data_IF_255869655684
#
_entry.id   IF_255869655684
#
_cell.length_a   1.000
_cell.length_b   1.000
_cell.length_c   1.000
_cell.angle_alpha   90.00
_cell.angle_beta   90.00
_cell.angle_gamma   90.00
#
_symmetry.space_group_name_H-M   'P 1'
#
loop_
_entity.id
_entity.type
_entity.pdbx_description
1 polymer ?
#
# COMPACT_ATOMS: atom_id res chain seq x y z
N UNK A 1 19.39 16.97 -21.93
CA UNK A 1 18.15 17.00 -23.46
C UNK A 1 17.87 15.59 -23.53
N UNK A 2 16.91 15.04 -22.53
CA UNK A 2 16.22 13.87 -22.71
C UNK A 2 15.25 13.61 -21.32
N UNK A 3 14.17 14.48 -20.60
CA UNK A 3 13.44 13.77 -19.11
C UNK A 3 12.59 14.50 -19.49
N UNK A 4 11.95 15.39 -20.42
CA UNK A 4 10.34 15.59 -20.36
C UNK A 4 9.61 15.22 -20.71
N UNK A 5 9.39 13.89 -21.12
CA UNK A 5 7.86 13.15 -22.09
C UNK A 5 7.37 12.32 -21.11
N UNK A 6 7.58 12.53 -19.84
CA UNK A 6 6.34 11.77 -19.51
C UNK A 6 5.53 12.38 -18.31
N UNK A 7 5.18 13.59 -18.54
CA UNK A 7 4.26 14.53 -17.52
C UNK A 7 3.17 14.93 -18.10
N UNK A 8 2.89 14.05 -19.43
CA UNK A 8 2.01 14.64 -20.62
C UNK A 8 0.64 13.88 -20.56
N UNK A 9 0.42 12.96 -20.03
CA UNK A 9 -0.77 12.22 -20.67
C UNK A 9 -1.29 12.01 -19.57
N UNK A 10 -1.59 12.91 -18.56
CA UNK A 10 -3.28 12.86 -17.95
C UNK A 10 -3.73 14.29 -17.30
N UNK A 11 -3.62 14.88 -17.83
CA UNK A 11 -4.46 16.08 -17.89
C UNK A 11 -4.86 16.10 -19.01
N UNK A 12 -5.81 15.56 -19.12
CA UNK A 12 -6.62 15.59 -20.39
C UNK A 12 -8.35 16.01 -19.79
N UNK A 13 -8.99 17.12 -20.26
CA UNK A 13 -9.98 17.55 -19.40
C UNK A 13 -11.56 16.49 -18.70
N UNK A 14 -10.96 16.05 -17.56
CA UNK A 14 -12.05 16.05 -17.19
C UNK A 14 -12.94 16.97 -16.28
N UNK A 15 -14.05 17.63 -17.61
CA UNK A 15 -15.10 18.19 -17.13
C UNK A 15 -15.82 17.45 -16.32
N UNK A 16 -16.06 17.30 -14.93
CA UNK A 16 -17.08 16.91 -14.15
C UNK A 16 -18.45 16.90 -14.92
N UNK A 17 -19.18 15.35 -14.90
CA UNK A 17 -20.66 15.69 -15.63
C UNK A 17 -21.34 16.32 -14.79
N UNK A 18 -22.26 17.00 -15.08
CA UNK A 18 -23.42 17.62 -14.75
C UNK A 18 -23.88 17.24 -13.46
N UNK A 19 -24.08 15.85 -13.34
CA UNK A 19 -24.54 14.85 -11.91
C UNK A 19 -23.58 14.63 -11.23
N UNK A 20 -22.44 15.26 -11.23
CA UNK A 20 -21.28 14.49 -10.55
C UNK A 20 -21.39 15.25 -9.27
N UNK A 21 -21.67 14.30 -8.07
CA UNK A 21 -21.74 14.94 -6.78
C UNK A 21 -20.41 14.95 -5.82
N UNK A 22 -19.39 14.26 -5.91
CA UNK A 22 -18.17 13.84 -5.86
C UNK A 22 -16.74 13.92 -6.73
N UNK A 23 -15.77 14.38 -6.72
CA UNK A 23 -14.65 14.20 -7.09
C UNK A 23 -13.88 13.53 -6.24
N UNK A 24 -12.84 12.89 -6.24
CA UNK A 24 -11.81 11.99 -5.47
C UNK A 24 -10.53 12.27 -6.33
N UNK A 25 -9.32 13.09 -5.32
CA UNK A 25 -8.29 13.04 -6.58
C UNK A 25 -6.74 12.28 -5.73
N UNK A 26 -6.23 11.60 -6.52
CA UNK A 26 -5.04 10.96 -5.64
C UNK A 26 -4.51 11.99 -6.27
N UNK A 27 -3.58 12.40 -5.15
CA UNK A 27 -2.07 13.51 -5.13
C UNK A 27 -1.37 12.86 -4.69
N UNK A 28 -0.24 12.58 -6.04
CA UNK A 28 1.55 12.14 -5.49
C UNK A 28 2.13 13.25 -5.75
N UNK A 29 3.58 13.39 -4.91
CA UNK A 29 4.55 13.75 -4.78
C UNK A 29 5.98 13.60 -4.98
N UNK A 30 6.73 14.49 -5.26
CA UNK A 30 8.56 14.12 -4.84
C UNK A 30 9.38 15.26 -4.57
N UNK A 31 8.40 16.34 -4.32
CA UNK A 31 8.74 17.58 -3.65
C UNK A 31 7.95 18.22 -2.89
N UNK A 32 8.36 19.27 -1.87
CA UNK A 32 7.81 20.60 -1.34
C UNK A 32 7.05 21.62 -2.49
N UNK A 33 5.99 21.88 -2.36
CA UNK A 33 5.18 22.78 -3.22
C UNK A 33 4.26 21.84 -4.10
N UNK A 34 3.87 20.55 -4.07
CA UNK A 34 3.29 19.53 -5.28
C UNK A 34 2.47 19.69 -5.11
N UNK A 35 2.05 18.99 -4.02
CA UNK A 35 0.65 19.06 -3.12
C UNK A 35 0.13 20.49 -2.97
N UNK A 36 0.77 21.69 -2.41
CA UNK A 36 0.07 22.83 -2.17
C UNK A 36 -0.12 23.49 -4.33
N UNK A 37 0.41 23.00 -5.16
CA UNK A 37 -0.19 23.51 -6.38
C UNK A 37 -1.69 22.79 -6.66
N UNK A 38 -1.15 21.19 -6.46
CA UNK A 38 -2.51 20.48 -7.06
C UNK A 38 -4.00 20.67 -5.88
N UNK A 39 -3.76 21.23 -4.66
CA UNK A 39 -4.58 21.75 -4.06
C UNK A 39 -4.95 23.13 -4.15
N UNK A 40 -4.59 23.94 -4.81
CA UNK A 40 -4.90 24.86 -5.82
C UNK A 40 -5.54 24.95 -6.91
N UNK A 41 -5.85 23.86 -7.41
CA UNK A 41 -6.69 23.21 -8.60
C UNK A 41 -7.88 22.66 -8.23
N UNK A 42 -7.69 21.78 -7.24
CA UNK A 42 -8.76 20.65 -6.26
C UNK A 42 -9.86 21.47 -5.83
N UNK A 43 -9.36 21.82 -4.94
CA UNK A 43 -9.64 22.75 -3.76
C UNK A 43 -10.60 22.02 -2.86
N UNK A 44 -10.42 21.13 -2.35
CA UNK A 44 -10.44 19.81 -1.56
C UNK A 44 -11.60 20.35 -0.37
N UNK A 45 -12.56 20.02 -0.05
CA UNK A 45 -13.28 19.80 1.22
C UNK A 45 -13.00 18.66 2.40
N UNK A 46 -12.39 17.84 1.49
CA UNK A 46 -12.16 16.61 2.41
C UNK A 46 -10.79 16.35 2.29
N UNK A 47 -9.41 15.67 2.82
CA UNK A 47 -8.52 15.59 2.54
C UNK A 47 -8.13 13.99 3.88
N UNK A 48 -7.49 13.05 2.95
CA UNK A 48 -6.83 11.90 3.96
C UNK A 48 -5.20 12.14 3.76
N UNK A 49 -4.93 11.66 4.69
CA UNK A 49 -3.35 11.30 4.89
C UNK A 49 -3.15 10.10 4.84
N UNK A 50 -2.73 9.47 4.56
CA UNK A 50 -3.00 7.76 4.69
C UNK A 50 -1.51 7.15 5.63
N UNK A 51 -0.30 7.51 5.26
CA UNK A 51 1.10 7.43 6.18
C UNK A 51 1.79 8.22 5.75
N UNK A 52 3.06 8.24 6.98
CA UNK A 52 4.27 9.16 6.37
C UNK A 52 5.32 7.85 6.09
N UNK A 53 5.09 7.13 5.58
CA UNK A 53 6.30 5.91 4.89
C UNK A 53 7.30 6.51 4.25
N UNK A 54 8.44 5.89 3.96
CA UNK A 54 9.69 5.75 3.78
C UNK A 54 9.92 5.91 2.06
N UNK A 55 8.81 6.30 1.48
CA UNK A 55 8.99 6.83 0.31
C UNK A 55 9.00 7.87 -0.23
N UNK A 56 10.47 8.44 -1.18
CA UNK A 56 10.17 9.72 -1.66
C UNK A 56 11.40 10.23 -0.60
N UNK A 57 12.09 9.13 -0.09
CA UNK A 57 13.17 9.70 1.11
C UNK A 57 14.66 10.29 0.33
N UNK A 58 14.76 9.40 -0.97
CA UNK A 58 15.65 10.08 -1.34
C UNK A 58 15.72 11.54 -1.83
N UNK A 59 14.55 12.48 -2.21
CA UNK A 59 14.64 13.52 -2.77
C UNK A 59 14.16 14.35 -1.28
N UNK A 60 13.09 13.99 -0.69
CA UNK A 60 13.20 14.49 0.41
C UNK A 60 13.80 14.33 1.61
N UNK A 61 15.03 13.57 1.80
CA UNK A 61 15.85 13.50 2.70
C UNK A 61 15.54 12.61 4.40
N UNK A 62 14.31 13.04 4.66
CA UNK A 62 13.58 12.50 5.89
C UNK A 62 12.15 12.31 6.29
N UNK A 63 11.50 11.61 6.99
CA UNK A 63 10.29 11.27 7.16
C UNK A 63 9.34 12.63 7.77
N UNK A 64 10.16 13.75 8.33
CA UNK A 64 9.43 14.95 8.88
C UNK A 64 9.24 15.66 7.11
N UNK A 65 10.14 15.78 6.93
CA UNK A 65 10.07 16.17 4.84
C UNK A 65 8.83 16.15 4.18
N UNK A 66 8.90 14.74 4.25
CA UNK A 66 7.89 13.65 3.73
C UNK A 66 6.65 14.01 4.66
N UNK A 67 6.38 14.28 5.43
CA UNK A 67 4.98 14.59 6.42
C UNK A 67 5.18 16.25 5.86
N UNK A 68 5.65 17.17 6.09
CA UNK A 68 5.87 18.40 5.58
C UNK A 68 5.27 18.52 4.02
N UNK A 69 5.73 17.83 3.32
CA UNK A 69 5.13 18.01 2.04
C UNK A 69 3.85 17.54 1.66
N UNK A 70 3.22 16.23 2.48
CA UNK A 70 1.62 15.51 2.23
C UNK A 70 0.92 16.94 3.51
N UNK A 71 1.46 17.27 4.71
CA UNK A 71 0.62 18.32 5.07
C UNK A 71 0.38 19.42 4.53
N UNK A 72 0.82 19.94 3.29
CA UNK A 72 0.67 21.12 2.34
C UNK A 72 -0.80 21.24 2.17
N UNK A 73 -1.81 20.06 2.23
CA UNK A 73 -2.97 20.55 1.81
C UNK A 73 -3.69 20.98 2.99
N UNK A 74 -3.14 20.53 4.27
CA UNK A 74 -3.85 21.34 5.63
C UNK A 74 -4.67 22.11 5.42
N UNK A 75 -3.83 23.77 4.99
CA UNK A 75 -4.03 24.82 4.79
C UNK A 75 -5.32 25.13 3.94
N UNK A 76 -5.96 24.41 2.98
CA UNK A 76 -6.54 24.33 2.17
C UNK A 76 -8.29 23.84 2.50
N UNK A 77 -8.02 22.89 3.50
CA UNK A 77 -9.50 22.19 4.10
C UNK A 77 -9.92 23.59 4.70
N UNK A 78 -11.24 24.20 3.74
CA UNK A 78 -12.11 25.19 4.82
C UNK A 78 -12.60 24.74 5.92
N UNK A 79 -13.68 25.74 6.46
CA UNK A 79 -14.29 25.47 8.19
C UNK A 79 -15.34 24.25 8.35
N UNK A 80 -16.11 23.98 7.19
CA UNK A 80 -16.59 22.73 6.74
C UNK A 80 -16.09 21.52 6.25
N UNK A 81 -15.13 21.64 6.17
CA UNK A 81 -14.32 20.38 5.79
C UNK A 81 -13.77 19.47 6.79
N UNK A 82 -12.90 18.53 6.77
CA UNK A 82 -12.41 18.00 7.74
C UNK A 82 -10.94 17.66 6.77
N UNK A 83 -9.71 17.26 7.66
CA UNK A 83 -8.59 16.19 7.54
C UNK A 83 -8.38 15.00 8.14
N UNK A 84 -8.81 13.84 7.50
CA UNK A 84 -9.11 12.77 8.24
C UNK A 84 -7.52 12.21 8.00
N UNK A 85 -6.65 11.78 9.17
CA UNK A 85 -5.10 11.63 9.59
C UNK A 85 -4.90 10.15 9.79
N UNK A 86 -4.22 9.80 9.69
CA UNK A 86 -3.51 8.27 10.20
C UNK A 86 -2.78 8.54 11.84
N UNK A 87 -3.74 7.94 13.10
CA UNK A 87 -3.07 7.77 14.12
C UNK A 87 -1.70 7.80 14.53
N UNK A 88 -0.98 6.60 13.81
CA UNK A 88 0.15 5.83 14.02
C UNK A 88 0.93 6.67 13.71
N UNK A 89 1.01 7.91 12.57
CA UNK A 89 1.52 9.12 12.15
C UNK A 89 1.53 10.69 12.81
N UNK A 90 0.62 10.67 13.86
CA UNK A 90 0.24 11.50 14.60
C UNK A 90 1.54 12.56 15.17
N UNK A 91 2.92 11.95 15.34
CA UNK A 91 4.05 12.55 15.87
C UNK A 91 4.60 13.33 14.51
N UNK A 92 4.58 13.18 13.44
CA UNK A 92 5.14 13.94 12.18
C UNK A 92 4.09 14.63 11.50
N UNK A 93 2.60 14.55 11.75
CA UNK A 93 1.40 15.51 11.36
C UNK A 93 1.32 16.76 12.51
N UNK A 94 1.85 16.56 13.53
CA UNK A 94 1.04 17.33 14.90
C UNK A 94 1.74 18.69 14.65
N UNK A 95 2.98 18.76 14.35
CA UNK A 95 3.26 19.98 13.95
C UNK A 95 2.38 20.90 12.93
N UNK A 96 1.84 20.59 12.05
CA UNK A 96 1.34 21.06 10.92
C UNK A 96 -0.43 21.51 10.83
N UNK A 97 -1.05 20.71 12.30
CA UNK A 97 -2.38 20.80 12.49
C UNK A 97 -2.80 22.09 12.32
N UNK A 98 -2.34 23.08 13.04
CA UNK A 98 -2.81 24.34 13.21
C UNK A 98 -2.74 24.90 11.66
N UNK A 99 -2.44 24.83 11.07
CA UNK A 99 -2.43 25.08 9.77
C UNK A 99 -3.94 24.86 9.02
N UNK A 100 -4.77 23.70 9.70
CA UNK A 100 -6.36 23.39 9.16
C UNK A 100 -6.91 24.26 9.67
N UNK A 101 -7.85 24.69 8.92
CA UNK A 101 -9.23 25.23 9.47
C UNK A 101 -9.77 24.70 9.93
N UNK A 102 -10.66 23.15 9.05
CA UNK A 102 -11.48 22.16 8.94
C UNK A 102 -11.53 21.25 10.29
N UNK A 103 -12.27 20.39 10.20
CA UNK A 103 -11.91 19.50 11.38
C UNK A 103 -10.75 18.51 11.22
N UNK A 104 -10.34 18.05 12.41
CA UNK A 104 -9.15 17.04 12.46
C UNK A 104 -9.95 15.41 13.08
N UNK A 105 -9.41 14.47 12.05
CA UNK A 105 -10.51 13.23 12.55
C UNK A 105 -9.22 12.34 12.19
N UNK A 106 -8.87 11.68 13.82
CA UNK A 106 -7.84 10.80 13.57
C UNK A 106 -8.75 9.37 13.18
N UNK A 107 -8.20 8.17 12.66
CA UNK A 107 -8.55 7.20 11.97
C UNK A 107 -7.29 6.30 12.48
N UNK A 108 -7.47 4.54 12.65
CA UNK A 108 -6.65 3.93 12.89
C UNK A 108 -5.77 4.30 14.68
N UNK A 109 -6.87 4.37 15.26
CA UNK A 109 -6.70 4.78 16.78
C UNK A 109 -7.08 3.82 17.27
N UNK A 110 -6.29 3.19 18.70
CA UNK A 110 -6.30 2.21 19.59
C UNK A 110 -7.94 2.34 20.07
N UNK A 111 -8.34 3.42 20.38
CA UNK A 111 -9.44 3.62 21.74
C UNK A 111 -10.13 4.60 20.50
N UNK A 112 -11.69 4.39 20.40
CA UNK A 112 -12.42 4.90 19.90
C UNK A 112 -12.90 6.42 20.66
N UNK A 113 -12.33 7.29 21.73
CA UNK A 113 -12.23 7.95 22.08
C UNK A 113 -11.43 9.00 21.35
N UNK A 114 -10.52 8.38 21.04
CA UNK A 114 -9.48 9.33 20.08
C UNK A 114 -9.55 9.81 18.57
N UNK A 115 -10.66 8.86 17.86
CA UNK A 115 -10.85 8.79 16.84
C UNK A 115 -11.21 7.74 16.49
N UNK A 116 -11.53 7.15 15.11
CA UNK A 116 -12.06 6.01 14.01
C UNK A 116 -10.95 4.42 14.40
N UNK A 117 -11.80 3.85 14.76
CA UNK A 117 -10.91 2.81 15.07
C UNK A 117 -11.59 1.32 14.61
N UNK A 118 -10.99 0.44 14.80
CA UNK A 118 -11.53 -1.08 13.61
C UNK A 118 -11.19 -1.85 14.94
N UNK A 119 -12.24 -2.37 15.54
CA UNK A 119 -11.87 -3.38 16.38
C UNK A 119 -12.84 -5.23 15.59
N UNK A 120 -11.98 -6.11 16.64
CA UNK A 120 -12.36 -7.61 16.33
C UNK A 120 -12.18 -7.83 14.81
N UNK A 121 -11.02 -7.58 14.59
CA UNK A 121 -10.02 -7.67 13.35
C UNK A 121 -9.94 -9.22 13.04
N UNK A 122 -10.80 -9.81 11.67
CA UNK A 122 -10.51 -10.94 10.92
C UNK A 122 -9.93 -10.89 9.79
N UNK A 123 -8.91 -11.26 9.86
CA UNK A 123 -8.20 -11.44 8.36
C UNK A 123 -7.98 -12.85 7.95
N UNK A 124 -8.45 -12.74 6.44
CA UNK A 124 -8.24 -14.26 5.09
C UNK A 124 -7.44 -13.96 4.44
N UNK A 125 -6.99 -14.93 4.07
CA UNK A 125 -6.60 -14.68 2.07
C UNK A 125 -7.47 -14.28 1.46
N UNK A 126 -8.95 -14.11 1.64
CA UNK A 126 -9.97 -14.10 0.68
C UNK A 126 -10.69 -13.17 1.20
N UNK A 127 -10.18 -12.31 1.95
CA UNK A 127 -10.87 -10.97 3.01
C UNK A 127 -10.64 -10.75 3.85
N UNK A 128 -11.10 -9.50 4.66
CA UNK A 128 -10.92 -8.92 5.76
C UNK A 128 -12.61 -8.60 6.23
N UNK A 129 -12.40 -8.53 7.90
CA UNK A 129 -13.47 -8.13 9.03
C UNK A 129 -13.04 -7.61 9.89
N UNK A 130 -14.29 -6.09 10.29
CA UNK A 130 -13.85 -5.62 11.35
C UNK A 130 -14.95 -5.11 11.97
N UNK A 131 -15.26 -4.84 13.41
CA UNK A 131 -16.17 -3.84 13.38
C UNK A 131 -15.30 -2.20 13.74
N UNK A 132 -15.98 -1.24 12.54
CA UNK A 132 -15.67 0.15 12.36
C UNK A 132 -16.62 0.99 13.84
N UNK A 133 -15.55 1.50 14.57
CA UNK A 133 -16.15 2.48 15.73
C UNK A 133 -15.83 3.47 15.82
N UNK A 134 -16.36 4.66 15.59
CA UNK A 134 -16.07 6.22 15.70
C UNK A 134 -17.48 7.13 15.90
N UNK A 135 -17.18 7.76 16.98
CA UNK A 135 -18.33 8.61 18.18
C UNK A 135 -19.54 7.35 18.03
N UNK A 136 -20.56 7.65 17.83
CA UNK A 136 -21.96 6.87 17.91
C UNK A 136 -22.12 5.97 16.83
N UNK A 137 -20.94 5.70 16.35
CA UNK A 137 -20.99 4.94 14.87
C UNK A 137 -20.48 3.52 15.70
N UNK A 138 -21.42 2.20 15.47
CA UNK A 138 -20.56 1.17 15.35
C UNK A 138 -21.44 0.03 14.42
N UNK A 139 -20.46 -0.03 13.66
CA UNK A 139 -20.99 -2.17 12.37
C UNK A 139 -20.00 -2.08 12.04
N UNK A 140 -20.38 -3.31 11.66
CA UNK A 140 -19.63 -4.02 10.94
C UNK A 140 -19.11 -4.18 9.30
N UNK A 141 -18.09 -4.14 9.11
CA UNK A 141 -17.57 -3.88 7.67
C UNK A 141 -16.43 -5.54 7.04
N UNK A 142 -17.25 -5.68 6.04
CA UNK A 142 -16.77 -6.86 5.11
C UNK A 142 -16.01 -6.54 3.77
N UNK A 143 -14.38 -6.79 3.77
CA UNK A 143 -14.25 -6.54 2.80
C UNK A 143 -13.30 -7.61 2.01
N UNK A 144 -13.71 -7.72 0.44
CA UNK A 144 -13.22 -8.76 -0.43
C UNK A 144 -11.64 -8.98 -0.54
N UNK A 145 -11.20 -7.68 -0.16
CA UNK A 145 -9.48 -7.31 0.17
C UNK A 145 -8.96 -8.26 1.13
N UNK A 146 -7.55 -9.02 1.09
CA UNK A 146 -6.97 -9.37 2.28
C UNK A 146 -5.92 -7.95 2.76
N UNK A 147 -5.80 -8.66 3.86
CA UNK A 147 -4.27 -7.42 4.52
C UNK A 147 -5.24 -6.25 5.26
N UNK A 148 -4.16 -6.14 6.01
CA UNK A 148 -4.70 -5.02 7.71
C UNK A 148 -4.48 -3.63 6.88
N UNK A 149 -3.63 -3.33 5.93
CA UNK A 149 -3.46 -1.90 5.34
C UNK A 149 -5.12 -1.43 4.59
N UNK A 150 -5.54 -2.73 4.14
CA UNK A 150 -7.02 -2.36 3.29
C UNK A 150 -8.26 -2.47 4.97
N UNK A 151 -8.14 -2.73 5.72
CA UNK A 151 -8.67 -2.63 7.23
C UNK A 151 -8.29 -0.67 7.16
N UNK A 152 -6.83 -0.32 7.54
CA UNK A 152 -6.49 1.26 7.34
C UNK A 152 -7.08 1.99 6.74
N UNK A 153 -7.39 1.54 5.50
CA UNK A 153 -7.65 2.61 4.07
C UNK A 153 -8.87 2.50 4.52
N UNK A 154 -9.51 1.28 4.53
CA UNK A 154 -11.33 1.61 4.65
C UNK A 154 -11.93 2.28 5.44
N UNK A 155 -11.07 2.40 7.12
CA UNK A 155 -11.36 3.19 8.28
C UNK A 155 -11.66 4.99 7.82
N UNK A 156 -10.30 5.44 6.99
CA UNK A 156 -10.28 6.74 6.90
C UNK A 156 -11.40 6.52 5.65
N UNK A 157 -11.73 6.10 4.49
CA UNK A 157 -13.03 6.12 3.59
C UNK A 157 -14.30 6.06 4.01
N UNK A 158 -14.36 5.55 5.30
CA UNK A 158 -15.75 5.35 6.44
C UNK A 158 -15.96 6.95 7.17
N UNK A 159 -14.65 7.42 7.17
CA UNK A 159 -14.82 8.95 8.17
C UNK A 159 -15.81 9.80 7.13
N UNK A 160 -14.61 9.29 5.72
CA UNK A 160 -15.06 10.68 4.77
C UNK A 160 -16.74 10.29 4.60
N UNK A 161 -16.83 9.25 4.15
CA UNK A 161 -17.97 8.37 3.37
C UNK A 161 -19.52 9.43 4.48
N UNK A 162 -18.99 8.86 5.61
CA UNK A 162 -19.71 9.76 6.64
C UNK A 162 -19.88 10.91 7.17
N UNK A 163 -18.71 11.59 6.70
CA UNK A 163 -18.89 13.03 6.90
C UNK A 163 -19.76 13.68 5.79
N UNK A 164 -19.33 13.02 4.14
CA UNK A 164 -20.41 12.64 2.92
C UNK A 164 -21.70 13.01 3.54
N UNK A 165 -22.56 12.41 4.29
CA UNK A 165 -23.85 12.09 4.47
C UNK A 165 -24.18 10.75 3.99
N UNK A 166 -23.50 9.28 3.60
CA UNK A 166 -24.00 8.41 2.93
C UNK A 166 -24.20 7.35 3.85
N UNK A 167 -25.73 6.88 3.69
CA UNK A 167 -25.82 6.01 4.80
C UNK A 167 -25.21 4.46 5.16
N UNK A 168 -25.28 3.83 6.13
CA UNK A 168 -24.24 2.84 6.23
C UNK A 168 -24.37 1.90 5.97
N UNK A 169 -25.79 1.20 5.11
CA UNK A 169 -26.06 0.67 4.55
C UNK A 169 -24.99 0.56 3.14
N UNK A 170 -25.18 1.84 2.60
CA UNK A 170 -23.95 2.15 1.02
C UNK A 170 -23.10 2.26 1.46
N UNK A 171 -21.96 2.45 2.38
CA UNK A 171 -20.73 2.30 2.44
C UNK A 171 -20.35 1.37 2.99
N UNK A 172 -21.09 0.00 3.67
CA UNK A 172 -20.92 -1.48 3.30
C UNK A 172 -21.13 -1.43 2.25
N UNK A 173 -22.18 -1.57 1.54
CA UNK A 173 -22.43 -2.40 -0.10
C UNK A 173 -20.83 -1.54 -0.85
N UNK A 174 -21.02 -0.42 -1.05
CA UNK A 174 -19.56 0.10 -1.49
C UNK A 174 -18.20 -0.82 -1.18
N UNK A 175 -17.90 -0.65 -0.35
CA UNK A 175 -16.75 -1.47 0.87
C UNK A 175 -16.75 -3.03 0.12
N UNK A 176 -17.83 -3.64 0.69
CA UNK A 176 -18.01 -5.22 -0.17
C UNK A 176 -17.54 -5.07 -1.89
N UNK A 177 -18.00 -4.11 -2.26
CA UNK A 177 -17.33 -4.24 -3.87
C UNK A 177 -16.30 -3.47 -4.37
N UNK A 178 -15.16 -3.40 -3.19
CA UNK A 178 -14.23 -3.02 -3.55
C UNK A 178 -13.14 -3.73 -4.74
N UNK A 179 -12.77 -3.22 -5.59
CA UNK A 179 -11.98 -4.03 -6.27
C UNK A 179 -10.44 -3.49 -5.82
N UNK A 180 -9.03 -4.65 -6.25
CA UNK A 180 -8.17 -3.65 -6.16
C UNK A 180 -7.60 -3.79 -7.67
N UNK A 181 -7.26 -2.05 -7.78
CA UNK A 181 -6.66 -1.89 -9.09
C UNK A 181 -5.98 -2.47 -9.46
N UNK A 182 -5.23 -2.74 -10.90
CA UNK A 182 -4.14 -3.55 -11.58
C UNK A 182 -3.68 -4.99 -10.40
N UNK A 183 -2.19 -4.57 -10.56
CA UNK A 183 -1.24 -5.20 -9.84
C UNK A 183 -0.70 -5.11 -8.39
N UNK A 184 -2.45 -5.01 -7.70
CA UNK A 184 -2.27 -5.15 -6.39
C UNK A 184 -2.58 -5.78 -5.51
N UNK A 185 -2.25 -7.33 -5.27
CA UNK A 185 -2.54 -8.31 -4.29
C UNK A 185 -3.53 -8.94 -5.26
N UNK A 186 -3.73 -8.81 -6.45
CA UNK A 186 -4.71 -9.63 -7.99
C UNK A 186 -3.98 -11.16 -7.41
N UNK A 187 -4.45 -11.85 -7.04
CA UNK A 187 -4.76 -13.17 -7.19
C UNK A 187 -5.61 -14.11 -7.91
N UNK A 188 -4.38 -14.56 -8.93
CA UNK A 188 -4.84 -15.39 -10.38
C UNK A 188 -4.22 -16.94 -9.96
N UNK A 189 -4.39 -17.97 -10.75
CA UNK A 189 -4.29 -19.36 -10.95
C UNK A 189 -3.33 -19.47 -12.06
N UNK A 190 -2.51 -19.98 -11.83
CA UNK A 190 -1.32 -20.47 -13.32
C UNK A 190 -1.68 -22.03 -13.89
N UNK A 191 -1.48 -21.76 -14.92
CA UNK A 191 -1.65 -23.52 -15.70
C UNK A 191 -1.33 -24.46 -14.73
N UNK A 192 -0.28 -24.58 -14.28
CA UNK A 192 0.13 -25.91 -13.14
C UNK A 192 -0.09 -26.14 -12.16
N UNK A 193 -1.90 -25.00 -11.69
CA UNK A 193 -2.22 -24.76 -10.41
C UNK A 193 -2.06 -24.25 -9.47
N UNK A 194 -0.60 -23.42 -9.36
CA UNK A 194 -0.08 -22.49 -8.71
C UNK A 194 -0.68 -20.92 -8.68
N UNK A 195 -1.21 -21.06 -7.25
CA UNK A 195 -1.69 -19.45 -6.84
C UNK A 195 -1.03 -18.24 -7.28
N UNK A 196 -0.79 -17.30 -7.93
CA UNK A 196 -0.36 -16.05 -8.08
C UNK A 196 -0.75 -14.93 -7.16
N UNK A 197 -0.27 -14.59 -6.52
CA UNK A 197 -0.07 -12.55 -5.98
C UNK A 197 0.22 -11.69 -6.45
N UNK A 198 -0.17 -11.44 -7.41
CA UNK A 198 0.46 -10.16 -8.17
C UNK A 198 -0.01 -8.99 -7.16
N UNK A 199 1.32 -8.36 -6.89
CA UNK A 199 1.60 -6.77 -5.93
C UNK A 199 2.94 -6.26 -6.64
N UNK A 200 2.86 -6.57 -8.11
CA UNK A 200 3.71 -5.49 -8.77
C UNK A 200 3.83 -4.82 -9.13
N UNK A 201 2.75 -3.74 -8.95
CA UNK A 201 3.12 -2.56 -9.56
C UNK A 201 3.94 -1.09 -8.95
N UNK A 202 4.20 -1.44 -7.53
CA UNK A 202 5.19 -0.59 -6.74
C UNK A 202 5.38 -1.42 -5.71
N UNK A 203 6.66 -1.14 -4.52
CA UNK A 203 7.23 -1.60 -3.53
C UNK A 203 7.37 -0.34 -2.36
N UNK A 204 7.26 -0.69 -1.54
CA UNK A 204 8.21 0.16 0.02
C UNK A 204 8.21 -0.96 1.08
N UNK A 205 9.26 -0.29 2.00
CA UNK A 205 9.23 -1.50 3.32
C UNK A 205 7.63 -1.72 3.75
N UNK A 206 7.04 -1.03 3.87
CA UNK A 206 5.55 -1.20 4.67
C UNK A 206 4.66 -1.91 3.67
N UNK A 207 4.72 -2.08 2.57
CA UNK A 207 3.94 -2.53 1.14
C UNK A 207 4.42 -3.91 1.40
N UNK A 208 5.61 -4.25 1.22
CA UNK A 208 6.26 -5.36 1.05
C UNK A 208 5.71 -5.80 2.45
N UNK A 209 6.11 -5.79 3.81
CA UNK A 209 5.82 -6.00 4.83
C UNK A 209 4.36 -6.70 4.89
N UNK A 210 3.39 -5.60 4.68
CA UNK A 210 2.03 -6.03 4.37
C UNK A 210 1.74 -7.18 3.49
N UNK A 211 2.12 -7.30 2.37
CA UNK A 211 1.90 -8.35 1.12
C UNK A 211 2.71 -9.68 1.47
N UNK A 212 3.59 -9.87 2.19
CA UNK A 212 4.35 -11.08 3.17
C UNK A 212 3.25 -11.23 4.20
N UNK A 213 2.75 -10.40 4.94
CA UNK A 213 1.50 -10.67 5.77
C UNK A 213 -0.39 -11.62 4.95
N UNK A 214 -0.20 -10.82 3.82
CA UNK A 214 -1.08 -11.86 2.92
C UNK A 214 -0.51 -13.06 2.69
N UNK A 215 0.15 -13.37 2.16
CA UNK A 215 0.98 -14.66 1.94
C UNK A 215 1.39 -15.75 2.86
N UNK A 216 1.52 -15.25 3.99
CA UNK A 216 1.72 -16.04 5.39
C UNK A 216 0.01 -16.52 5.68
N UNK A 217 -1.19 -16.00 5.55
CA UNK A 217 -2.25 -16.47 5.43
C UNK A 217 -2.78 -17.63 4.70
N UNK A 218 -1.33 -18.34 3.80
CA UNK A 218 -1.52 -19.60 3.02
C UNK A 218 -0.74 -20.58 3.92
N UNK A 219 -1.72 -21.05 4.77
CA UNK A 219 -1.13 -22.20 5.52
C UNK A 219 -0.59 -23.41 5.29
N UNK A 220 -1.47 -23.56 4.29
CA UNK A 220 -1.80 -25.36 3.77
C UNK A 220 -0.25 -25.28 2.29
N UNK A 221 0.06 -24.26 1.90
CA UNK A 221 0.58 -23.79 0.39
C UNK A 221 1.75 -23.57 0.70
N UNK A 222 2.20 -24.20 -0.22
CA UNK A 222 4.45 -23.56 -0.48
C UNK A 222 4.43 -21.98 -0.78
N UNK A 223 4.92 -21.80 -0.22
CA UNK A 223 4.63 -20.19 0.52
C UNK A 223 6.05 -19.65 -0.34
N UNK A 224 6.19 -19.35 -1.75
CA UNK A 224 7.22 -18.62 -2.44
C UNK A 224 7.36 -17.39 -2.64
N UNK A 225 8.37 -16.31 -2.24
CA UNK A 225 7.95 -15.04 -1.81
C UNK A 225 9.24 -14.66 -3.21
N UNK A 226 8.57 -13.85 -4.65
CA UNK A 226 9.66 -12.89 -5.35
C UNK A 226 9.43 -11.53 -5.43
N UNK A 227 10.82 -11.00 -4.52
CA UNK A 227 10.90 -10.08 -3.99
C UNK A 227 11.65 -9.36 -4.89
N UNK A 228 11.64 -8.43 -5.56
CA UNK A 228 12.65 -7.40 -6.18
C UNK A 228 12.97 -5.59 -5.62
N UNK A 229 13.58 -4.85 -6.05
CA UNK A 229 14.30 -4.07 -5.96
C UNK A 229 13.29 -3.05 -4.93
N UNK A 230 13.12 -2.14 -4.27
CA UNK A 230 12.73 -0.53 -3.73
C UNK A 230 13.24 0.83 -4.21
N UNK A 231 12.79 1.41 -5.07
CA UNK A 231 13.36 2.59 -5.74
C UNK A 231 12.95 3.65 -4.26
N UNK A 232 13.77 5.02 -4.66
CA UNK A 232 13.19 6.01 -3.81
C UNK A 232 13.64 5.84 -2.10
N UNK A 233 14.36 4.96 -2.21
CA UNK A 233 14.53 4.48 -0.56
C UNK A 233 15.70 5.81 -0.09
N UNK A 234 16.85 6.47 -0.41
CA UNK A 234 17.73 7.12 -0.52
C UNK A 234 18.38 6.05 0.65
N UNK A 235 18.49 6.79 1.91
CA UNK A 235 19.58 6.37 2.93
C UNK A 235 18.98 5.08 3.73
N UNK A 236 17.91 5.11 4.11
CA UNK A 236 16.94 4.17 4.26
C UNK A 236 16.80 2.76 3.22
N UNK A 237 17.66 2.66 2.03
CA UNK A 237 17.22 1.54 0.66
C UNK A 237 17.88 -0.14 1.21
N UNK A 238 19.03 0.03 2.17
CA UNK A 238 19.64 -1.11 2.81
C UNK A 238 18.97 -1.57 3.81
N UNK A 239 18.82 -0.81 4.47
CA UNK A 239 17.81 -1.03 5.80
C UNK A 239 16.43 -1.27 5.52
N UNK A 240 16.21 -0.86 4.43
CA UNK A 240 14.72 -1.57 3.92
C UNK A 240 14.01 -2.50 3.33
N UNK A 241 15.28 -2.78 2.32
CA UNK A 241 15.97 -4.45 1.91
C UNK A 241 16.11 -5.67 3.09
N UNK A 242 16.80 -5.72 3.69
CA UNK A 242 17.62 -5.80 4.72
C UNK A 242 15.76 -6.27 6.09
N UNK A 243 15.27 -5.52 6.16
CA UNK A 243 13.98 -5.77 7.25
C UNK A 243 12.91 -6.37 6.24
N UNK A 244 12.74 -5.97 4.70
CA UNK A 244 12.04 -6.82 4.09
C UNK A 244 12.73 -8.35 3.97
N UNK A 245 13.70 -8.78 3.53
CA UNK A 245 13.86 -10.22 3.56
C UNK A 245 13.80 -10.86 5.47
N UNK A 246 14.09 -10.02 6.50
CA UNK A 246 13.42 -10.83 7.78
C UNK A 246 12.22 -10.92 7.79
N UNK A 247 10.83 -9.71 7.23
CA UNK A 247 10.01 -10.03 7.27
C UNK A 247 9.22 -11.48 6.19
N UNK A 248 9.95 -12.08 5.33
CA UNK A 248 9.80 -12.53 4.88
C UNK A 248 10.28 -14.10 5.25
N UNK A 249 11.20 -14.12 6.25
CA UNK A 249 11.43 -15.15 6.94
C UNK A 249 10.26 -14.96 8.08
N UNK A 250 9.45 -14.21 8.94
CA UNK A 250 8.76 -14.11 9.39
C UNK A 250 7.62 -14.61 9.00
N UNK A 251 7.16 -14.38 7.77
CA UNK A 251 5.76 -14.62 7.16
C UNK A 251 5.86 -16.05 6.89
N UNK A 252 6.62 -17.43 7.24
CA UNK A 252 7.30 -18.64 7.04
C UNK A 252 7.09 -18.60 5.33
N UNK A 253 8.03 -18.03 5.17
CA UNK A 253 8.26 -18.45 3.43
C UNK A 253 9.00 -19.66 3.21
N UNK A 254 8.44 -20.43 2.41
CA UNK A 254 9.71 -21.98 2.24
C UNK A 254 10.86 -21.29 1.14
N UNK A 255 10.29 -20.67 0.44
CA UNK A 255 11.54 -20.03 -0.74
C UNK A 255 11.33 -18.76 -0.81
N UNK A 256 12.32 -17.88 -1.35
CA UNK A 256 12.93 -16.60 -1.27
C UNK A 256 13.55 -15.93 -2.54
N UNK A 257 12.92 -15.41 -3.78
CA UNK A 257 13.88 -15.30 -5.14
C UNK A 257 13.96 -13.35 -4.61
N UNK A 258 15.45 -13.36 -4.64
CA UNK A 258 15.36 -12.35 -4.42
C UNK A 258 15.76 -11.31 -5.62
N UNK A 259 15.43 -10.27 -6.46
CA UNK A 259 15.70 -9.92 -7.27
C UNK A 259 16.24 -8.18 -7.77
N UNK A 260 17.36 -8.27 -8.70
CA UNK A 260 17.94 -7.22 -8.70
C UNK A 260 19.11 -7.29 -7.63
N UNK A 261 19.83 -5.86 -7.61
CA UNK A 261 21.32 -5.98 -7.14
C UNK A 261 21.32 -5.55 -5.90
N UNK A 262 20.01 -3.95 -5.45
CA UNK A 262 19.82 -4.28 -4.24
C UNK A 262 19.21 -4.82 -3.28
N UNK A 263 18.32 -5.85 -4.09
CA UNK A 263 17.34 -7.20 -3.35
C UNK A 263 18.86 -8.51 -3.18
N UNK A 264 20.37 -8.05 -2.85
CA UNK A 264 20.95 -8.59 -2.55
C UNK A 264 20.44 -8.55 -0.95
N UNK A 265 20.48 -7.52 -0.63
CA UNK A 265 20.33 -7.16 0.84
C UNK A 265 18.55 -7.78 1.64
N UNK A 266 17.83 -8.11 0.91
CA UNK A 266 16.63 -8.67 1.07
C UNK A 266 17.51 -10.45 1.18
N UNK A 267 17.89 -10.70 0.26
CA UNK A 267 18.26 -12.24 0.69
C UNK A 267 18.94 -12.02 1.67
N UNK A 268 20.40 -11.40 2.63
CA UNK A 268 21.25 -10.88 3.67
C UNK A 268 20.31 -11.34 4.37
N UNK A 269 18.71 -10.14 4.35
CA UNK A 269 18.20 -10.33 5.81
C UNK A 269 17.28 -11.11 6.22
N UNK A 270 16.72 -12.20 5.12
CA UNK A 270 16.48 -13.36 5.33
C UNK A 270 17.25 -14.65 5.58
N UNK A 271 18.68 -14.57 5.48
CA UNK A 271 19.39 -15.31 6.09
C UNK A 271 19.64 -14.92 7.40
N UNK A 272 19.85 -13.78 7.84
CA UNK A 272 20.74 -13.16 9.06
C UNK A 272 18.94 -13.42 10.18
N UNK A 273 17.92 -13.53 9.68
CA UNK A 273 16.83 -13.97 10.32
C UNK A 273 16.47 -15.60 10.87
N UNK A 274 17.44 -16.47 10.13
CA UNK A 274 17.23 -17.52 10.29
C UNK A 274 16.61 -18.65 8.85
N UNK A 275 16.60 -17.91 7.89
CA UNK A 275 16.10 -18.68 6.95
C UNK A 275 17.14 -19.61 6.23
N UNK A 276 17.18 -20.62 5.75
CA UNK A 276 17.93 -21.49 5.59
C UNK A 276 18.67 -21.46 4.13
N UNK A 277 20.26 -21.53 3.92
CA UNK A 277 20.57 -20.54 2.61
C UNK A 277 20.32 -21.02 1.54
N UNK A 278 19.75 -22.70 1.07
CA UNK A 278 19.36 -22.95 0.33
C UNK A 278 18.09 -22.97 0.01
N UNK A 279 17.10 -22.01 0.65
CA UNK A 279 15.88 -21.66 0.35
C UNK A 279 15.87 -20.22 0.29
N UNK A 280 17.52 -19.72 0.15
CA UNK A 280 17.05 -18.05 -0.81
C UNK A 280 18.26 -17.89 -1.74
N UNK A 281 17.56 -17.31 -2.79
CA UNK A 281 18.16 -17.63 -4.04
C UNK A 281 17.94 -15.90 -4.45
N UNK A 282 19.25 -15.25 -4.74
CA UNK A 282 19.66 -14.14 -5.11
C UNK A 282 19.47 -14.65 -7.08
N UNK A 283 18.94 -13.23 -7.72
CA UNK A 283 18.84 -13.46 -9.15
C UNK A 283 18.94 -12.14 -9.62
N UNK A 284 19.84 -11.89 -11.18
CA UNK A 284 20.03 -10.99 -11.41
C UNK A 284 18.57 -9.87 -12.13
N UNK A 285 18.13 -10.91 -12.51
CA UNK A 285 16.86 -10.39 -13.56
C UNK A 285 15.72 -11.11 -13.23
N UNK A 286 14.68 -10.68 -13.90
CA UNK A 286 12.94 -11.16 -14.19
C UNK A 286 13.55 -12.93 -14.80
N UNK A 287 14.23 -13.07 -15.75
CA UNK A 287 14.26 -14.39 -16.68
C UNK A 287 14.86 -15.28 -15.96
N UNK A 288 16.02 -15.04 -14.76
CA UNK A 288 16.70 -16.04 -13.71
C UNK A 288 15.57 -16.35 -12.86
N UNK A 289 14.81 -15.55 -12.12
CA UNK A 289 13.70 -15.72 -11.87
C UNK A 289 12.69 -16.81 -12.26
N UNK A 290 12.27 -16.30 -13.55
CA UNK A 290 10.95 -17.59 -14.10
C UNK A 290 11.75 -18.56 -14.48
N UNK A 291 12.91 -18.86 -14.65
CA UNK A 291 13.55 -19.61 -14.79
C UNK A 291 13.62 -20.91 -13.48
N UNK A 292 13.79 -20.61 -12.48
CA UNK A 292 13.63 -21.32 -11.45
C UNK A 292 12.13 -21.18 -10.51
N UNK A 293 11.52 -20.58 -10.94
CA UNK A 293 9.89 -20.72 -10.31
C UNK A 293 9.61 -21.75 -11.07
N UNK A 294 9.37 -22.28 -12.50
CA UNK A 294 9.42 -23.24 -13.04
C UNK A 294 9.73 -24.57 -13.09
N UNK A 295 10.88 -24.37 -12.08
CA UNK A 295 11.34 -25.80 -11.70
C UNK A 295 11.20 -25.74 -10.13
N UNK A 296 10.75 -24.93 -9.38
CA UNK A 296 10.43 -24.86 -7.79
C UNK A 296 8.62 -24.76 -7.59
N UNK A 297 7.86 -24.65 -8.61
CA UNK A 297 7.01 -24.44 -8.48
C UNK A 297 5.28 -25.76 -8.91
N UNK A 298 4.42 -25.59 -8.35
CA UNK A 298 3.49 -26.94 -8.58
C UNK A 298 2.13 -26.22 -8.16
N UNK A 299 0.72 -26.96 -8.49
CA UNK A 299 -0.02 -26.55 -7.92
C UNK A 299 -0.07 -26.53 -6.29
N UNK A 300 0.36 -26.82 -5.24
CA UNK A 300 0.34 -26.61 -4.09
C UNK A 300 1.24 -25.22 -3.35
N UNK A 301 1.88 -24.48 -4.52
CA UNK A 301 2.27 -23.47 -4.68
C UNK A 301 1.45 -21.94 -4.26
N UNK A 302 2.17 -21.15 -3.40
CA UNK A 302 1.24 -19.73 -3.47
C UNK A 302 2.72 -18.73 -3.49
N UNK A 303 2.76 -17.87 -4.89
CA UNK A 303 3.48 -17.01 -5.40
C UNK A 303 3.01 -15.78 -5.31
N UNK A 304 3.83 -14.86 -4.50
CA UNK A 304 3.87 -13.52 -3.95
C UNK A 304 5.10 -12.82 -4.99
N UNK A 305 4.60 -12.12 -5.79
CA UNK A 305 5.43 -11.08 -6.96
C UNK A 305 5.49 -9.74 -6.77
N UNK A 306 6.46 -9.13 -6.18
CA UNK A 306 6.24 -7.78 -5.54
C UNK A 306 7.78 -6.86 -5.65
N UNK A 307 7.47 -6.07 -6.63
CA UNK A 307 8.75 -4.84 -6.78
C UNK A 307 8.56 -3.40 -6.62
N UNK A 308 8.85 -2.37 -6.87
CA UNK A 308 8.94 -1.31 -7.73
C UNK A 308 8.59 -0.99 -9.14
N UNK A 309 8.07 -0.74 -9.49
CA UNK A 309 7.29 -0.26 -10.80
C UNK A 309 8.45 -0.48 -11.90
N UNK A 310 9.68 0.24 -12.08
CA UNK A 310 10.82 0.14 -12.81
C UNK A 310 11.05 -0.82 -13.11
N UNK A 311 11.07 -2.29 -11.89
CA UNK A 311 11.58 -3.38 -12.27
C UNK A 311 10.51 -4.40 -13.21
N UNK A 312 9.04 -3.95 -13.36
CA UNK A 312 8.11 -4.91 -14.53
C UNK A 312 8.19 -6.29 -13.99
N UNK A 313 8.36 -6.30 -12.47
CA UNK A 313 7.87 -7.61 -12.70
C UNK A 313 6.33 -8.43 -12.49
N UNK A 314 5.31 -7.77 -13.30
CA UNK A 314 4.50 -8.16 -13.81
C UNK A 314 4.98 -9.15 -15.15
N UNK A 315 6.15 -9.55 -15.81
CA UNK A 315 6.53 -10.10 -16.71
C UNK A 315 6.72 -11.53 -16.15
N UNK A 316 7.26 -11.72 -15.14
CA UNK A 316 7.44 -12.69 -13.86
C UNK A 316 5.93 -13.85 -14.05
N UNK A 317 4.87 -12.88 -13.93
CA UNK A 317 3.55 -13.13 -13.39
C UNK A 317 2.86 -13.86 -14.54
N UNK A 318 3.13 -13.06 -15.36
CA UNK A 318 2.49 -13.39 -17.23
C UNK A 318 3.33 -14.75 -17.59
N UNK A 319 4.62 -14.56 -17.38
CA UNK A 319 5.37 -15.98 -17.65
C UNK A 319 5.31 -16.89 -17.19
N UNK A 320 4.71 -16.90 -15.77
CA UNK A 320 4.10 -18.60 -14.91
C UNK A 320 2.85 -18.59 -15.36
N UNK A 321 1.80 -17.62 -15.70
CA UNK A 321 0.73 -18.08 -15.98
C UNK A 321 0.27 -18.58 -17.21
N UNK A 322 1.31 -18.44 -18.04
CA UNK A 322 1.44 -19.49 -18.91
C UNK A 322 0.60 -19.36 -20.35
#
# INVERSE_FOLDING_TARGET
EETTEAADETAEDAEAAEDTEAVITEMGMRGLGQIKFLCEIARPKYAIITNIGTVHSELLGSKENIAKAKCEILPFIPNDGAAVLNWQDKIFLEPYLKDCKGEIIWYNCNDSKEGACALARNLSSEGSSFIFKWQDYSFKIELTVAGEHNIINAMAAIVVALKCGLAIDEIQSGLKNVGLSGMRLKTEQAKNGALIINDSYNANPEAMRGALQVLSMYREKKKIAVLGEMYELGIYSKEGHEQTGKAAYAAGCDYLIAVGEMARDIAGGAVQAGMAQDKVTWVKDNKQAISLLRQITNENSVILVKASRGMQMEEIVREIMG
#
